data_IF_394964064508
#
_entry.id   IF_394964064508
#
_cell.length_a   1.000
_cell.length_b   1.000
_cell.length_c   1.000
_cell.angle_alpha   90.00
_cell.angle_beta   90.00
_cell.angle_gamma   90.00
#
_symmetry.space_group_name_H-M   'P 1'
#
loop_
_entity.id
_entity.type
_entity.pdbx_description
1 polymer ?
#
# COMPACT_ATOMS: atom_id res chain seq x y z
N UNK A 1 7.35 11.50 13.73
CA UNK A 1 6.11 11.56 12.47
C UNK A 1 5.56 10.84 13.69
N UNK A 2 3.87 11.84 13.68
CA UNK A 2 3.05 11.06 15.00
C UNK A 2 2.40 9.74 14.47
N UNK A 3 2.15 9.23 15.48
CA UNK A 3 1.11 8.08 14.90
C UNK A 3 0.07 8.05 14.63
N UNK A 4 -0.96 8.72 14.71
CA UNK A 4 -1.96 9.89 13.91
C UNK A 4 -1.26 9.76 12.39
N UNK A 5 -0.28 10.23 11.57
CA UNK A 5 -0.05 10.32 10.14
C UNK A 5 0.36 8.84 9.73
N UNK A 6 0.58 8.04 10.47
CA UNK A 6 1.15 6.37 10.08
C UNK A 6 -0.69 5.85 9.86
N UNK A 7 -0.86 5.29 11.09
CA UNK A 7 -2.29 5.43 10.44
C UNK A 7 -3.45 5.96 9.74
N UNK A 8 -3.61 7.31 9.51
CA UNK A 8 -4.33 7.61 7.94
C UNK A 8 -3.08 7.49 7.09
N UNK A 9 -2.24 7.22 6.36
CA UNK A 9 -1.34 6.39 5.64
C UNK A 9 -1.67 5.26 5.55
N UNK A 10 -1.93 4.50 6.57
CA UNK A 10 -2.28 2.92 6.45
C UNK A 10 -3.82 2.94 5.31
N UNK A 11 -4.69 3.60 6.04
CA UNK A 11 -5.87 3.95 6.13
C UNK A 11 -6.29 3.62 4.64
N UNK A 12 -5.54 5.10 3.90
CA UNK A 12 -5.13 5.86 2.86
C UNK A 12 -4.97 4.89 1.80
N UNK A 13 -4.01 4.08 2.17
CA UNK A 13 -3.49 2.99 1.08
C UNK A 13 -4.03 1.64 1.00
N UNK A 14 -4.73 1.33 1.83
CA UNK A 14 -5.82 0.13 2.17
C UNK A 14 -7.27 0.79 1.12
N UNK A 15 -7.37 1.60 0.97
CA UNK A 15 -8.46 2.17 0.06
C UNK A 15 -8.07 2.14 -0.63
N UNK A 16 -6.70 2.77 -1.63
CA UNK A 16 -6.08 3.33 -2.76
C UNK A 16 -6.45 2.81 -3.94
N UNK A 17 -6.13 1.69 -3.92
CA UNK A 17 -6.87 0.84 -5.36
C UNK A 17 -8.51 0.74 -6.01
N UNK A 18 -9.22 1.02 -4.60
CA UNK A 18 -10.83 0.73 -4.94
C UNK A 18 -11.05 2.16 -6.01
N UNK A 19 -10.14 3.11 -4.69
CA UNK A 19 -11.02 4.87 -5.01
C UNK A 19 -10.23 4.98 -6.95
N UNK A 20 -8.81 4.54 -6.91
CA UNK A 20 -8.34 4.46 -8.03
C UNK A 20 -9.07 3.99 -8.94
N UNK A 21 -9.88 2.38 -9.03
CA UNK A 21 -10.36 1.78 -9.98
C UNK A 21 -11.66 2.68 -10.02
N UNK A 22 -12.37 3.27 -9.32
CA UNK A 22 -13.68 4.12 -9.30
C UNK A 22 -13.18 5.30 -10.13
N UNK A 23 -12.23 6.06 -9.64
CA UNK A 23 -11.66 7.13 -10.49
C UNK A 23 -11.72 6.58 -12.13
N UNK A 24 -11.06 5.49 -12.68
CA UNK A 24 -10.67 5.19 -13.64
C UNK A 24 -11.99 4.96 -14.33
N UNK A 25 -13.05 4.30 -13.25
CA UNK A 25 -14.51 4.15 -14.32
C UNK A 25 -15.30 5.25 -14.39
N UNK A 26 -15.18 6.38 -13.48
CA UNK A 26 -15.89 7.80 -13.95
C UNK A 26 -14.87 8.71 -14.97
N UNK A 27 -13.49 8.30 -15.32
CA UNK A 27 -12.60 9.04 -16.51
C UNK A 27 -13.53 8.28 -17.48
N UNK A 28 -13.90 6.87 -17.79
CA UNK A 28 -14.41 6.20 -19.26
C UNK A 28 -15.26 6.81 -19.52
N UNK A 29 -16.40 6.67 -18.11
CA UNK A 29 -17.64 7.22 -18.57
C UNK A 29 -17.60 8.65 -18.45
N UNK A 30 -16.63 10.06 -19.06
CA UNK A 30 -16.50 11.17 -19.27
C UNK A 30 -16.83 11.91 -18.56
N UNK A 31 -16.64 11.76 -17.13
CA UNK A 31 -16.48 12.58 -16.05
C UNK A 31 -15.50 12.55 -15.38
N UNK A 32 -14.47 13.07 -15.56
CA UNK A 32 -13.20 13.73 -15.38
C UNK A 32 -12.65 14.15 -13.89
N UNK A 33 -13.91 15.19 -13.87
CA UNK A 33 -14.27 16.01 -12.87
C UNK A 33 -14.73 15.43 -12.12
N UNK A 34 -15.44 14.60 -11.88
CA UNK A 34 -15.41 13.44 -10.49
C UNK A 34 -15.08 13.15 -10.22
N UNK A 35 -14.04 12.41 -11.11
CA UNK A 35 -12.78 11.49 -10.99
C UNK A 35 -11.50 12.14 -10.06
N UNK A 36 -11.59 13.75 -10.32
CA UNK A 36 -10.20 14.68 -9.92
C UNK A 36 -10.97 14.72 -8.07
N UNK A 37 -12.74 15.13 -8.10
CA UNK A 37 -13.32 15.22 -6.79
C UNK A 37 -13.21 14.12 -5.91
N UNK A 38 -13.40 12.71 -6.59
CA UNK A 38 -13.45 11.70 -5.79
C UNK A 38 -11.90 11.45 -5.36
N UNK A 39 -11.23 11.32 -6.25
CA UNK A 39 -8.98 11.72 -5.89
C UNK A 39 -9.02 12.23 -4.91
N UNK A 40 -9.27 13.91 -5.10
CA UNK A 40 -8.51 14.58 -3.90
C UNK A 40 -9.47 14.40 -2.75
N UNK A 41 -10.99 13.82 -2.43
CA UNK A 41 -11.63 13.94 -1.50
C UNK A 41 -10.98 12.93 -0.77
N UNK A 42 -10.54 11.93 -1.83
CA UNK A 42 -9.59 10.67 -0.65
C UNK A 42 -8.40 10.82 0.07
N UNK A 43 -7.73 11.25 -1.07
CA UNK A 43 -6.35 12.02 -0.10
C UNK A 43 -6.57 12.76 1.14
N UNK A 44 -7.79 13.52 0.91
CA UNK A 44 -7.80 14.64 2.18
C UNK A 44 -7.41 13.86 3.46
N UNK A 45 -7.65 12.13 3.67
CA UNK A 45 -7.26 11.73 4.61
C UNK A 45 -6.10 11.62 4.90
N UNK A 46 -5.08 11.77 4.37
CA UNK A 46 -3.52 12.16 4.63
C UNK A 46 -3.15 13.49 4.80
N UNK A 47 -3.96 14.60 4.73
CA UNK A 47 -3.86 16.02 4.90
C UNK A 47 -4.11 17.02 3.73
N UNK A 48 -4.05 18.09 3.85
CA UNK A 48 -4.67 18.73 2.80
C UNK A 48 -4.23 18.68 1.25
N UNK A 49 -4.94 18.10 0.38
CA UNK A 49 -4.85 17.65 -1.03
C UNK A 49 -4.45 18.57 -1.59
N UNK A 50 -3.57 18.21 -2.60
CA UNK A 50 -3.13 19.43 -3.88
C UNK A 50 -4.62 19.07 -4.63
N UNK A 51 -5.12 20.48 -5.68
CA UNK A 51 -5.93 20.46 -6.20
C UNK A 51 -5.89 19.85 -7.62
N UNK A 52 -6.62 18.55 -7.80
CA UNK A 52 -6.32 18.15 -9.21
C UNK A 52 -7.05 18.63 -10.24
N UNK A 53 -6.45 19.09 -11.29
CA UNK A 53 -7.62 19.29 -12.82
C UNK A 53 -8.64 18.45 -12.56
N UNK A 54 -10.11 19.07 -13.04
CA UNK A 54 -11.16 18.50 -13.52
C UNK A 54 -11.12 17.90 -14.60
N UNK A 55 -9.37 18.02 -15.72
CA UNK A 55 -9.38 17.56 -16.52
C UNK A 55 -9.10 15.89 -16.83
N UNK A 56 -9.53 15.21 -18.42
CA UNK A 56 -8.86 14.38 -18.53
C UNK A 56 -7.62 13.70 -18.27
N UNK A 57 -6.63 14.07 -18.64
CA UNK A 57 -5.33 13.59 -18.49
C UNK A 57 -4.71 13.71 -16.94
N UNK A 58 -4.62 14.86 -16.54
CA UNK A 58 -4.46 14.76 -15.26
C UNK A 58 -5.27 13.78 -14.12
N UNK A 59 -6.95 13.67 -14.38
CA UNK A 59 -7.48 12.67 -13.92
C UNK A 59 -7.46 10.99 -14.31
N UNK A 60 -6.66 10.56 -15.63
CA UNK A 60 -6.23 9.83 -15.98
C UNK A 60 -4.76 9.53 -15.37
N UNK A 61 -4.25 10.33 -15.15
CA UNK A 61 -2.38 10.03 -14.82
C UNK A 61 -3.00 9.83 -13.34
N UNK A 62 -3.57 10.43 -12.78
CA UNK A 62 -3.71 9.78 -11.26
C UNK A 62 -4.48 8.79 -10.73
N UNK A 63 -5.33 8.47 -11.66
CA UNK A 63 -5.98 7.48 -11.52
C UNK A 63 -4.55 5.87 -11.40
N UNK A 64 -4.69 6.16 -13.08
CA UNK A 64 -3.57 4.84 -13.18
C UNK A 64 -2.63 4.73 -12.30
N UNK A 65 -1.71 5.56 -11.62
CA UNK A 65 -0.73 5.49 -11.21
C UNK A 65 -0.96 5.06 -9.52
N UNK A 66 -2.13 5.90 -9.28
CA UNK A 66 -3.02 5.55 -7.81
C UNK A 66 -3.67 3.64 -7.91
N UNK A 67 -4.04 3.47 -8.62
CA UNK A 67 -4.28 1.96 -9.18
C UNK A 67 -3.19 0.98 -9.02
N UNK A 68 -1.84 1.59 -9.65
CA UNK A 68 -0.95 0.82 -9.43
C UNK A 68 0.10 0.43 -8.20
N UNK A 69 -0.08 1.86 -7.51
CA UNK A 69 0.37 2.28 -5.97
C UNK A 69 -0.38 1.56 -5.70
N UNK A 70 -2.13 1.37 -5.96
CA UNK A 70 -2.78 0.43 -4.95
C UNK A 70 -2.77 -1.03 -4.82
N UNK A 71 -2.39 -1.90 -5.83
CA UNK A 71 -1.72 -3.12 -6.12
C UNK A 71 -0.79 -3.49 -5.19
N UNK A 72 0.24 -2.28 -5.24
CA UNK A 72 1.48 -2.46 -4.50
C UNK A 72 1.78 -2.48 -3.23
N UNK A 73 0.45 -1.64 -2.35
CA UNK A 73 -0.04 -1.85 -1.44
C UNK A 73 -0.33 -3.28 -0.72
N UNK A 74 -0.70 -3.94 -1.78
CA UNK A 74 -1.36 -5.22 -1.26
C UNK A 74 -0.31 -6.36 -0.68
N UNK A 75 1.12 -6.47 -0.79
CA UNK A 75 1.71 -6.72 -0.44
C UNK A 75 1.95 -6.21 1.31
N UNK A 76 2.71 -4.95 1.47
CA UNK A 76 2.80 -4.60 2.62
C UNK A 76 2.33 -4.76 3.51
N UNK A 77 0.43 -4.42 2.89
CA UNK A 77 -1.06 -4.85 4.19
C UNK A 77 -1.04 -6.47 4.18
N UNK A 78 -0.73 -6.99 3.33
CA UNK A 78 -0.48 -8.49 3.55
C UNK A 78 0.14 -8.91 4.62
N UNK A 79 1.91 -8.23 5.19
CA UNK A 79 3.06 -8.33 5.80
C UNK A 79 2.04 -8.01 7.33
N UNK A 80 1.20 -6.90 7.68
CA UNK A 80 0.54 -6.55 8.52
C UNK A 80 -0.45 -7.47 9.28
N UNK A 81 -1.38 -8.01 7.92
CA UNK A 81 -2.25 -9.42 8.21
C UNK A 81 -1.42 -10.84 9.22
N UNK A 82 -0.03 -10.94 8.43
CA UNK A 82 0.09 -11.93 8.61
C UNK A 82 1.19 -12.13 10.49
N UNK A 83 1.65 -10.65 10.39
CA UNK A 83 2.25 -10.46 11.69
C UNK A 83 1.25 -10.20 12.91
N UNK A 84 -0.38 -9.61 12.43
CA UNK A 84 -1.17 -9.69 13.83
C UNK A 84 -1.69 -11.16 13.39
N UNK A 85 -1.83 -12.36 12.75
CA UNK A 85 -2.50 -13.80 12.41
C UNK A 85 -1.13 -14.09 13.61
N UNK A 86 -0.19 -14.23 12.52
CA UNK A 86 1.13 -15.19 13.11
C UNK A 86 2.15 -14.67 13.88
N UNK A 87 2.31 -13.57 14.25
CA UNK A 87 3.39 -13.09 15.24
C UNK A 87 2.68 -12.55 16.81
N UNK A 88 1.41 -12.17 16.31
CA UNK A 88 0.56 -11.23 17.44
C UNK A 88 -0.49 -12.46 18.32
N UNK A 89 -1.04 -13.41 17.21
CA UNK A 89 -2.25 -14.43 17.48
C UNK A 89 -1.47 -15.68 17.15
N UNK A 90 -0.42 -16.20 16.85
CA UNK A 90 0.18 -17.17 16.34
C UNK A 90 -0.47 -18.84 17.14
N UNK A 91 -0.58 -18.62 18.36
CA UNK A 91 -0.87 -19.84 18.99
C UNK A 91 -2.56 -19.91 19.29
N UNK A 92 -3.35 -18.87 18.55
CA UNK A 92 -4.62 -19.05 17.70
C UNK A 92 -4.67 -19.66 16.69
N UNK A 93 -3.96 -19.15 15.71
CA UNK A 93 -4.41 -19.03 14.22
C UNK A 93 -3.27 -21.11 13.73
N UNK A 94 -2.42 -21.14 14.76
CA UNK A 94 -1.96 -22.32 14.60
C UNK A 94 -1.29 -23.29 15.95
N UNK A 95 -2.09 -24.09 16.14
CA UNK A 95 -2.57 -24.49 17.38
C UNK A 95 -1.12 -25.82 17.49
N UNK A 96 -0.38 -26.16 16.44
CA UNK A 96 0.25 -26.54 16.67
C UNK A 96 -0.03 -28.08 15.47
N UNK A 97 0.56 -29.15 15.48
CA UNK A 97 2.04 -29.68 16.36
C UNK A 97 2.71 -28.43 16.36
N UNK A 98 3.94 -28.27 16.80
CA UNK A 98 5.29 -27.88 16.85
C UNK A 98 6.55 -28.22 16.33
N UNK A 99 6.21 -29.60 16.04
CA UNK A 99 7.74 -30.44 16.14
C UNK A 99 8.77 -29.59 14.87
N UNK A 100 7.78 -29.62 14.00
CA UNK A 100 8.70 -29.17 12.68
C UNK A 100 8.54 -27.16 12.55
N UNK A 101 8.29 -26.69 14.25
CA UNK A 101 7.80 -24.89 13.64
C UNK A 101 9.47 -24.05 13.94
N UNK A 102 9.53 -23.20 13.64
CA UNK A 102 10.83 -22.68 13.58
C UNK A 102 11.00 -22.00 15.39
N UNK A 103 11.61 -22.04 15.88
CA UNK A 103 11.70 -21.70 17.25
C UNK A 103 11.67 -22.85 18.58
N UNK A 104 11.81 -24.47 17.76
CA UNK A 104 11.36 -25.63 18.40
C UNK A 104 10.03 -25.85 18.47
N UNK A 105 10.13 -27.38 19.40
CA UNK A 105 9.03 -27.83 19.67
C UNK A 105 8.22 -27.65 20.68
N UNK A 106 8.05 -26.34 21.10
CA UNK A 106 7.29 -25.33 22.10
C UNK A 106 6.48 -24.58 21.16
N UNK A 107 5.29 -24.36 21.75
CA UNK A 107 4.44 -22.83 21.29
C UNK A 107 5.26 -22.04 21.46
N UNK A 108 5.57 -21.36 22.43
CA UNK A 108 6.64 -20.13 23.05
C UNK A 108 7.71 -20.13 22.44
N UNK A 109 8.25 -20.85 21.59
CA UNK A 109 9.29 -20.70 21.58
C UNK A 109 9.18 -20.43 19.31
N UNK A 110 8.01 -21.23 19.23
CA UNK A 110 7.34 -20.92 17.87
C UNK A 110 6.44 -19.78 17.97
N UNK A 111 6.13 -19.03 18.16
CA UNK A 111 5.79 -17.63 18.73
C UNK A 111 6.85 -16.65 18.88
N UNK A 112 7.92 -17.17 19.61
CA UNK A 112 8.55 -15.72 19.41
C UNK A 112 9.71 -15.43 18.35
N UNK A 113 9.75 -16.48 17.82
CA UNK A 113 10.62 -16.06 16.38
C UNK A 113 9.37 -15.73 15.34
N UNK A 114 8.23 -16.16 15.18
CA UNK A 114 7.43 -15.51 14.56
C UNK A 114 7.01 -14.20 14.85
N UNK A 115 6.90 -13.50 16.02
CA UNK A 115 7.04 -12.59 16.69
C UNK A 115 7.92 -11.76 16.42
N UNK A 116 9.07 -11.88 16.36
CA UNK A 116 10.67 -11.26 16.67
C UNK A 116 10.87 -11.26 14.76
N UNK A 117 10.16 -12.19 13.86
CA UNK A 117 10.94 -11.94 12.93
C UNK A 117 9.55 -10.84 11.79
N UNK A 118 8.53 -10.71 12.44
CA UNK A 118 7.45 -10.46 12.20
C UNK A 118 7.65 -8.83 12.50
N UNK A 119 8.26 -8.56 13.70
CA UNK A 119 8.34 -7.41 13.64
C UNK A 119 8.92 -6.20 12.87
N UNK A 120 10.22 -6.31 12.36
CA UNK A 120 11.19 -5.96 11.45
C UNK A 120 10.34 -5.48 10.67
N UNK A 121 9.18 -7.06 10.01
CA UNK A 121 9.03 -6.98 8.17
C UNK A 121 7.53 -6.21 8.33
N UNK A 122 6.87 -6.04 9.82
CA UNK A 122 5.58 -5.00 10.18
C UNK A 122 6.08 -3.58 9.87
N UNK A 123 7.26 -3.14 10.60
CA UNK A 123 7.65 -2.17 10.84
C UNK A 123 8.24 -1.28 8.98
N UNK A 124 8.63 -2.59 8.09
CA UNK A 124 8.88 -2.04 7.22
C UNK A 124 7.83 -1.84 6.25
N UNK A 125 6.76 -2.66 6.36
CA UNK A 125 5.61 -2.66 5.43
C UNK A 125 5.19 -1.41 5.98
N UNK A 126 4.99 -0.95 6.99
CA UNK A 126 4.10 0.37 7.73
C UNK A 126 5.04 2.01 6.79
N UNK A 127 6.47 1.63 6.51
CA UNK A 127 7.35 2.17 5.95
C UNK A 127 6.93 2.34 4.79
N UNK A 128 6.84 1.29 4.24
CA UNK A 128 6.15 0.98 2.79
C UNK A 128 4.60 1.74 2.23
N UNK A 129 3.74 1.51 3.39
CA UNK A 129 2.79 2.13 3.01
C UNK A 129 2.41 3.68 3.72
N UNK A 130 3.59 4.13 4.32
CA UNK A 130 3.57 5.90 4.32
C UNK A 130 3.91 6.15 3.35
N UNK A 131 5.44 5.23 2.26
CA UNK A 131 5.95 5.60 1.76
C UNK A 131 5.39 5.81 -0.18
N UNK A 132 3.93 4.94 0.20
CA UNK A 132 2.98 5.05 -1.43
C UNK A 132 1.82 5.90 -1.33
N UNK A 133 1.70 6.50 -0.02
CA UNK A 133 0.92 7.69 0.54
C UNK A 133 1.64 8.90 0.05
N UNK A 134 3.01 8.87 0.44
CA UNK A 134 3.48 9.97 0.11
C UNK A 134 3.79 10.60 -1.49
N UNK A 135 4.23 8.91 -2.16
CA UNK A 135 4.70 9.24 -3.64
C UNK A 135 3.16 9.59 -4.01
N UNK A 136 2.13 8.93 -4.12
CA UNK A 136 0.73 9.60 -4.39
C UNK A 136 0.55 10.72 -4.95
N UNK A 137 0.54 11.12 -2.93
CA UNK A 137 0.25 13.04 -3.20
C UNK A 137 1.78 13.77 -3.95
N UNK A 138 2.69 13.26 -3.81
CA UNK A 138 3.68 13.75 -4.72
C UNK A 138 3.41 13.93 -6.13
N UNK A 139 2.98 12.83 -6.50
CA UNK A 139 2.15 12.82 -8.17
C UNK A 139 1.16 13.64 -8.34
N UNK A 140 0.39 13.72 -7.92
CA UNK A 140 -1.14 14.41 -7.87
C UNK A 140 -0.68 16.02 -7.12
N UNK A 141 0.58 16.32 -7.04
CA UNK A 141 0.67 17.86 -6.75
C UNK A 141 1.65 18.06 -8.22
N UNK A 142 1.95 17.08 -8.90
CA UNK A 142 2.59 17.41 -10.04
C UNK A 142 1.81 17.50 -11.15
N UNK A 143 0.77 16.78 -11.19
CA UNK A 143 -0.40 16.45 -11.85
C UNK A 143 -1.07 18.47 -11.91
N UNK A 144 -1.10 18.76 -10.48
CA UNK A 144 -1.86 20.32 -9.96
C UNK A 144 -1.07 21.20 -10.90
N UNK A 145 0.46 20.95 -11.15
CA UNK A 145 1.35 22.46 -11.44
C UNK A 145 2.38 22.32 -10.73
N UNK A 146 2.75 21.58 -9.56
CA UNK A 146 3.86 22.33 -8.62
C UNK A 146 5.36 21.81 -9.36
N UNK A 147 6.13 22.13 -9.47
CA UNK A 147 6.90 21.91 -10.19
C UNK A 147 8.27 20.37 -9.11
N UNK A 148 8.15 19.86 -10.12
CA UNK A 148 9.01 18.36 -9.67
C UNK A 148 8.09 17.13 -9.61
N UNK A 149 8.31 16.35 -8.90
CA UNK A 149 7.55 14.89 -9.06
C UNK A 149 7.62 14.10 -9.95
N UNK A 150 8.09 14.25 -10.93
CA UNK A 150 8.35 13.30 -12.36
C UNK A 150 9.37 11.67 -11.88
N UNK A 151 9.95 11.87 -11.06
CA UNK A 151 10.76 11.07 -10.40
C UNK A 151 10.33 10.06 -9.51
N UNK A 152 9.05 10.42 -9.40
CA UNK A 152 7.75 9.38 -8.80
C UNK A 152 7.11 8.16 -9.65
N UNK A 153 7.34 8.59 -11.18
CA UNK A 153 7.33 7.56 -12.24
C UNK A 153 8.00 6.65 -12.70
N UNK A 154 9.33 6.50 -12.43
CA UNK A 154 10.43 5.47 -12.46
C UNK A 154 10.69 4.62 -11.18
N UNK A 155 10.31 5.41 -9.82
CA UNK A 155 9.89 4.99 -8.62
C UNK A 155 9.06 4.17 -8.70
N UNK A 156 8.17 4.18 -9.28
CA UNK A 156 6.58 3.47 -9.24
C UNK A 156 7.32 2.13 -10.00
N UNK A 157 7.38 2.44 -11.10
CA UNK A 157 7.85 1.45 -12.51
C UNK A 157 8.85 0.25 -11.78
N UNK A 158 9.83 0.74 -11.04
CA UNK A 158 10.72 0.02 -10.39
C UNK A 158 10.17 -1.29 -9.10
N UNK A 159 9.52 -0.36 -8.91
CA UNK A 159 8.83 -0.94 -7.38
C UNK A 159 7.61 -1.43 -7.96
N UNK A 160 7.01 -1.64 -9.08
CA UNK A 160 5.86 -2.60 -9.77
C UNK A 160 6.78 -3.64 -10.17
N UNK A 161 8.39 -3.58 -11.14
CA UNK A 161 9.05 -4.68 -11.71
C UNK A 161 9.27 -5.90 -10.02
N UNK A 162 9.74 -4.72 -9.46
CA UNK A 162 9.88 -5.85 -8.13
C UNK A 162 8.74 -6.39 -7.56
N UNK A 163 7.79 -5.94 -7.31
CA UNK A 163 6.47 -6.73 -6.74
C UNK A 163 6.06 -8.35 -7.52
N UNK A 164 6.12 -7.49 -9.55
CA UNK A 164 5.95 -8.94 -10.13
C UNK A 164 7.06 -9.98 -10.22
N UNK A 165 8.37 -9.89 -10.06
CA UNK A 165 9.82 -10.66 -9.78
C UNK A 165 9.00 -11.42 -7.88
N UNK A 166 8.79 -10.86 -7.24
CA UNK A 166 8.66 -11.31 -5.60
C UNK A 166 7.13 -12.00 -6.42
N UNK A 167 6.44 -11.83 -6.93
CA UNK A 167 5.11 -12.52 -6.81
C UNK A 167 5.37 -14.03 -7.68
N UNK A 168 6.32 -13.37 -8.70
CA UNK A 168 6.49 -14.76 -9.84
C UNK A 168 7.65 -15.86 -9.25
N UNK A 169 8.71 -14.97 -8.23
CA UNK A 169 9.28 -15.92 -7.41
C UNK A 169 8.69 -16.53 -6.43
N UNK A 170 7.39 -16.37 -5.54
CA UNK A 170 6.61 -16.56 -4.74
C UNK A 170 5.53 -17.87 -5.18
N UNK A 171 5.24 -17.78 -6.04
CA UNK A 171 4.28 -19.02 -6.99
C UNK A 171 5.06 -19.95 -7.72
N UNK A 172 6.52 -19.53 -7.56
CA UNK A 172 7.82 -20.80 -8.31
C UNK A 172 8.46 -21.47 -7.04
N UNK A 173 7.77 -20.84 -5.96
CA UNK A 173 8.68 -21.00 -4.73
C UNK A 173 7.76 -21.93 -3.17
N UNK A 174 6.81 -22.18 -3.93
CA UNK A 174 5.61 -22.99 -2.49
C UNK A 174 4.85 -24.11 -3.21
#
# INVERSE_FOLDING_TARGET
MNVNRIGQAVLYSSGLGLVSAASLGLIVAGRPAAAAHLATGWQSRIGRPPALPGRFLPAAGNALLGLVLGILAVIPLGFQAAFVARGICYGWVDPGPYDTSWGGPTRGGAWLVHFLVGVPLAAAGLAALVGIAALHRRWTARLAGEPGGAWVLPVVMVAAAAEVVFFIAWLHHI
#
